data_IF_583926388782
#
_entry.id   IF_583926388782
#
_cell.length_a   1.000
_cell.length_b   1.000
_cell.length_c   1.000
_cell.angle_alpha   90.00
_cell.angle_beta   90.00
_cell.angle_gamma   90.00
#
_symmetry.space_group_name_H-M   'P 1'
#
loop_
_entity.id
_entity.type
_entity.pdbx_description
1 polymer ?
2 non-polymer ?
3 water ?
#
# COMPACT_ATOMS: atom_id res chain seq x y z
N UNK A 2 -6.93 6.09 -1.38
CA UNK A 2 -6.45 5.07 -2.33
C UNK A 2 -6.17 5.61 -3.73
N UNK A 3 -4.96 5.34 -4.20
CA UNK A 3 -4.62 5.48 -5.60
C UNK A 3 -3.72 4.31 -5.96
N UNK A 4 -4.01 3.65 -7.07
CA UNK A 4 -3.16 2.58 -7.55
C UNK A 4 -2.63 2.95 -8.92
N UNK A 5 -1.30 2.98 -9.05
CA UNK A 5 -0.66 3.43 -10.28
C UNK A 5 0.25 2.35 -10.81
N UNK A 6 0.23 2.14 -12.12
CA UNK A 6 1.03 1.08 -12.70
C UNK A 6 1.60 1.54 -14.03
N UNK A 7 2.92 1.60 -14.11
CA UNK A 7 3.58 1.95 -15.37
C UNK A 7 4.55 0.85 -15.78
N UNK A 8 5.32 1.09 -16.84
CA UNK A 8 6.22 0.07 -17.34
C UNK A 8 7.31 -0.27 -16.32
N UNK A 9 7.62 0.68 -15.44
CA UNK A 9 8.70 0.53 -14.48
C UNK A 9 8.28 -0.07 -13.14
N UNK A 10 7.08 0.26 -12.68
CA UNK A 10 6.70 -0.10 -11.32
C UNK A 10 5.20 -0.16 -11.08
N UNK A 11 4.83 -0.77 -9.96
CA UNK A 11 3.44 -0.81 -9.49
C UNK A 11 3.43 -0.17 -8.11
N UNK A 12 2.55 0.80 -7.90
CA UNK A 12 2.50 1.52 -6.63
C UNK A 12 1.07 1.65 -6.11
N UNK A 13 0.87 1.32 -4.84
CA UNK A 13 -0.39 1.56 -4.15
C UNK A 13 -0.15 2.67 -3.14
N UNK A 14 -0.97 3.72 -3.19
CA UNK A 14 -1.00 4.73 -2.14
C UNK A 14 -2.32 4.60 -1.39
N UNK A 15 -2.26 4.49 -0.07
CA UNK A 15 -3.49 4.31 0.72
C UNK A 15 -3.46 5.21 1.95
N UNK A 16 -4.45 6.08 2.07
CA UNK A 16 -4.55 6.95 3.24
C UNK A 16 -4.97 6.14 4.45
N UNK A 17 -4.09 6.04 5.45
CA UNK A 17 -4.42 5.29 6.66
C UNK A 17 -4.14 6.18 7.87
N UNK A 18 -4.55 7.44 7.78
CA UNK A 18 -4.19 8.44 8.79
C UNK A 18 -4.62 8.13 10.22
N UNK A 19 -5.64 7.29 10.40
CA UNK A 19 -6.08 6.94 11.75
C UNK A 19 -5.37 5.72 12.33
N UNK A 20 -4.32 5.26 11.66
CA UNK A 20 -3.64 4.03 12.04
C UNK A 20 -2.17 4.25 12.35
N UNK A 21 -1.67 3.54 13.35
CA UNK A 21 -0.25 3.58 13.69
C UNK A 21 0.46 2.50 12.88
N UNK A 22 1.78 2.61 12.72
CA UNK A 22 2.46 1.56 11.95
C UNK A 22 2.24 0.17 12.53
N UNK A 23 2.17 0.06 13.86
CA UNK A 23 1.99 -1.24 14.50
C UNK A 23 0.59 -1.80 14.30
N UNK A 24 -0.32 -0.98 13.78
CA UNK A 24 -1.70 -1.42 13.57
C UNK A 24 -1.88 -2.08 12.22
N UNK A 25 -0.85 -2.03 11.38
CA UNK A 25 -0.98 -2.43 9.99
C UNK A 25 -0.26 -3.73 9.70
N UNK A 26 -0.85 -4.54 8.83
CA UNK A 26 -0.14 -5.69 8.27
C UNK A 26 -0.27 -5.71 6.76
N UNK A 27 0.79 -6.16 6.09
CA UNK A 27 0.78 -6.25 4.64
C UNK A 27 1.31 -7.61 4.26
N UNK A 28 0.54 -8.34 3.47
CA UNK A 28 0.93 -9.68 3.05
C UNK A 28 0.69 -9.82 1.56
N UNK A 29 1.53 -10.60 0.89
CA UNK A 29 1.29 -10.95 -0.50
C UNK A 29 1.03 -12.44 -0.58
N UNK A 30 -0.11 -12.80 -1.16
CA UNK A 30 -0.49 -14.20 -1.27
C UNK A 30 -1.38 -14.42 -2.49
N UNK A 31 -1.07 -15.46 -3.26
CA UNK A 31 -1.86 -15.80 -4.44
C UNK A 31 -2.12 -14.61 -5.36
N UNK A 32 -1.08 -13.81 -5.58
CA UNK A 32 -1.13 -12.70 -6.53
C UNK A 32 -2.03 -11.56 -6.08
N UNK A 33 -2.25 -11.47 -4.77
CA UNK A 33 -2.97 -10.35 -4.17
C UNK A 33 -2.10 -9.72 -3.09
N UNK A 34 -2.20 -8.40 -2.97
CA UNK A 34 -1.68 -7.69 -1.81
C UNK A 34 -2.83 -7.57 -0.81
N UNK A 35 -2.58 -7.97 0.43
CA UNK A 35 -3.61 -7.97 1.47
C UNK A 35 -3.18 -7.02 2.57
N UNK A 36 -3.91 -5.92 2.72
CA UNK A 36 -3.54 -4.90 3.70
C UNK A 36 -4.62 -4.83 4.76
N UNK A 37 -4.21 -4.91 6.02
CA UNK A 37 -5.16 -4.85 7.13
C UNK A 37 -4.74 -3.81 8.14
N UNK A 38 -5.72 -3.15 8.75
CA UNK A 38 -5.44 -2.24 9.84
C UNK A 38 -6.50 -2.32 10.92
N UNK A 39 -6.08 -2.20 12.17
CA UNK A 39 -7.04 -2.15 13.27
C UNK A 39 -6.43 -1.28 14.35
N UNK A 40 -7.18 -0.25 14.74
CA UNK A 40 -6.72 0.67 15.76
C UNK A 40 -7.79 0.86 16.81
N UNK A 41 -7.43 0.64 18.07
CA UNK A 41 -8.37 0.82 19.17
C UNK A 41 -7.97 1.99 20.04
N UNK A 42 -8.96 2.77 20.46
CA UNK A 42 -8.70 3.98 21.23
C UNK A 42 -9.68 4.12 22.38
N UNK A 43 -9.16 4.32 23.59
CA UNK A 43 -10.00 4.56 24.75
C UNK A 43 -10.63 5.94 24.62
N UNK A 44 -11.88 6.07 25.09
CA UNK A 44 -12.59 7.34 25.09
C UNK A 44 -12.83 7.81 26.51
N UNK A 45 -13.39 9.00 26.65
CA UNK A 45 -13.84 9.47 27.95
C UNK A 45 -15.04 8.63 28.38
N UNK A 46 -15.23 8.50 29.69
CA UNK A 46 -16.39 7.78 30.21
C UNK A 46 -16.38 6.29 29.91
N UNK A 47 -15.18 5.72 29.82
CA UNK A 47 -15.00 4.28 29.65
C UNK A 47 -15.53 3.73 28.34
N UNK A 48 -15.75 4.62 27.38
CA UNK A 48 -16.03 4.18 26.02
C UNK A 48 -14.76 3.79 25.30
N UNK A 49 -14.91 3.15 24.15
CA UNK A 49 -13.78 2.98 23.25
C UNK A 49 -14.27 2.93 21.82
N UNK A 50 -13.34 3.19 20.90
CA UNK A 50 -13.60 3.13 19.48
C UNK A 50 -12.60 2.16 18.85
N UNK A 51 -13.09 1.32 17.95
CA UNK A 51 -12.21 0.53 17.09
C UNK A 51 -12.45 0.94 15.64
N UNK A 52 -11.36 1.22 14.92
CA UNK A 52 -11.42 1.46 13.48
C UNK A 52 -10.66 0.33 12.80
N UNK A 53 -11.24 -0.24 11.75
CA UNK A 53 -10.63 -1.42 11.14
C UNK A 53 -10.91 -1.45 9.65
N UNK A 54 -9.95 -1.93 8.86
CA UNK A 54 -10.22 -2.10 7.43
C UNK A 54 -9.45 -3.27 6.87
N UNK A 55 -9.91 -3.75 5.73
CA UNK A 55 -9.10 -4.60 4.89
C UNK A 55 -9.13 -4.07 3.47
N UNK A 56 -8.01 -4.19 2.77
CA UNK A 56 -7.99 -3.87 1.35
C UNK A 56 -7.21 -4.94 0.63
N UNK A 57 -7.86 -5.62 -0.30
CA UNK A 57 -7.19 -6.58 -1.18
C UNK A 57 -7.00 -5.95 -2.56
N UNK A 58 -5.78 -6.01 -3.08
CA UNK A 58 -5.47 -5.50 -4.42
C UNK A 58 -4.84 -6.61 -5.25
N UNK A 59 -5.19 -6.67 -6.53
CA UNK A 59 -4.51 -7.59 -7.45
C UNK A 59 -3.12 -7.06 -7.74
N UNK A 60 -2.14 -7.96 -7.71
CA UNK A 60 -0.76 -7.61 -8.04
C UNK A 60 -0.49 -8.06 -9.46
N UNK A 61 -0.04 -7.15 -10.33
CA UNK A 61 0.29 -7.56 -11.70
C UNK A 61 1.33 -8.67 -11.72
N UNK A 62 1.20 -9.57 -12.70
CA UNK A 62 2.02 -10.77 -12.77
C UNK A 62 3.50 -10.46 -13.02
N UNK A 63 3.79 -9.27 -13.52
CA UNK A 63 5.18 -8.91 -13.81
C UNK A 63 5.88 -8.11 -12.71
N UNK A 64 5.21 -7.90 -11.59
CA UNK A 64 5.87 -7.26 -10.46
C UNK A 64 6.81 -8.25 -9.79
N UNK A 65 8.01 -7.79 -9.45
CA UNK A 65 9.01 -8.63 -8.80
C UNK A 65 8.68 -8.79 -7.32
N UNK A 66 8.19 -9.96 -6.94
CA UNK A 66 7.70 -10.15 -5.58
C UNK A 66 8.84 -10.32 -4.58
N UNK A 67 10.07 -10.35 -5.08
CA UNK A 67 11.26 -10.39 -4.25
C UNK A 67 11.81 -9.00 -3.93
N UNK A 68 11.19 -7.98 -4.52
CA UNK A 68 11.66 -6.60 -4.35
C UNK A 68 10.52 -5.67 -3.96
N UNK A 69 9.63 -6.16 -3.12
CA UNK A 69 8.50 -5.34 -2.67
C UNK A 69 8.91 -4.49 -1.48
N UNK A 70 8.38 -3.27 -1.42
CA UNK A 70 8.61 -2.42 -0.26
C UNK A 70 7.33 -1.74 0.18
N UNK A 71 7.29 -1.34 1.44
CA UNK A 71 6.11 -0.68 1.96
C UNK A 71 6.55 0.24 3.07
N UNK A 72 5.99 1.44 3.10
CA UNK A 72 6.32 2.40 4.14
C UNK A 72 5.13 3.27 4.46
N UNK A 73 5.14 3.85 5.65
CA UNK A 73 4.07 4.74 6.10
C UNK A 73 4.66 6.10 6.37
N UNK A 74 4.12 7.12 5.72
CA UNK A 74 4.60 8.47 5.88
C UNK A 74 4.08 9.10 7.17
N UNK A 75 4.73 10.17 7.61
CA UNK A 75 4.33 10.85 8.84
C UNK A 75 2.88 11.35 8.78
N UNK A 76 2.43 11.68 7.57
CA UNK A 76 1.08 12.22 7.38
C UNK A 76 0.04 11.13 7.13
N UNK A 77 0.45 9.88 7.29
CA UNK A 77 -0.49 8.77 7.30
C UNK A 77 -0.76 8.10 5.97
N UNK A 78 0.12 8.31 5.00
CA UNK A 78 -0.01 7.67 3.70
C UNK A 78 0.82 6.39 3.64
N UNK A 79 0.17 5.29 3.30
CA UNK A 79 0.87 4.02 3.10
C UNK A 79 1.25 3.92 1.63
N UNK A 80 2.52 3.63 1.36
CA UNK A 80 2.96 3.37 -0.01
C UNK A 80 3.49 1.96 -0.11
N UNK A 81 2.92 1.18 -1.02
CA UNK A 81 3.39 -0.16 -1.29
C UNK A 81 3.86 -0.14 -2.74
N UNK A 82 5.05 -0.66 -3.01
CA UNK A 82 5.51 -0.67 -4.40
C UNK A 82 6.38 -1.84 -4.76
N UNK A 83 6.44 -2.13 -6.05
CA UNK A 83 7.39 -3.10 -6.55
C UNK A 83 7.78 -2.75 -7.96
N UNK A 84 9.03 -3.07 -8.33
CA UNK A 84 9.45 -2.83 -9.71
C UNK A 84 8.89 -3.91 -10.61
N UNK A 85 8.73 -3.59 -11.88
CA UNK A 85 8.38 -4.61 -12.85
C UNK A 85 9.62 -5.23 -13.47
N UNK A 86 9.55 -6.54 -13.70
CA UNK A 86 10.64 -7.25 -14.36
C UNK A 86 10.45 -7.15 -15.86
N UNK A 87 11.51 -6.74 -16.58
CA UNK A 87 11.47 -6.67 -18.05
C UNK A 87 11.32 -8.05 -18.68
N UNK A 88 10.42 -8.17 -19.65
CA UNK A 88 10.12 -9.46 -20.27
C UNK A 88 10.92 -9.67 -21.55
N UNK A 89 11.50 -8.59 -22.06
CA UNK A 89 12.30 -8.68 -23.27
C UNK A 89 11.53 -8.30 -24.52
N UNK A 90 10.26 -7.94 -24.36
CA UNK A 90 9.43 -7.50 -25.48
C UNK A 90 8.63 -6.25 -25.12
N UNK A 96 4.80 2.79 -27.38
CA UNK A 96 5.35 4.11 -27.08
C UNK A 96 5.98 4.11 -25.69
N UNK A 97 6.96 4.98 -25.50
CA UNK A 97 7.66 5.08 -24.22
C UNK A 97 7.67 6.53 -23.77
N UNK A 98 7.16 6.80 -22.58
CA UNK A 98 7.14 8.16 -22.08
C UNK A 98 8.55 8.62 -21.76
N UNK A 99 8.85 9.87 -22.10
CA UNK A 99 10.13 10.48 -21.76
C UNK A 99 9.84 11.62 -20.79
N UNK A 100 10.46 11.59 -19.59
CA UNK A 100 10.22 12.67 -18.63
C UNK A 100 10.64 14.04 -19.17
N UNK A 101 9.85 15.06 -18.86
CA UNK A 101 10.20 16.44 -19.17
C UNK A 101 10.57 17.15 -17.89
N UNK A 102 11.84 17.54 -17.78
CA UNK A 102 12.35 18.21 -16.59
C UNK A 102 12.11 19.70 -16.70
N UNK A 103 11.67 20.31 -15.60
CA UNK A 103 11.37 21.74 -15.57
C UNK A 103 11.95 22.37 -14.31
X LIG B 1 -9.48 1.16 2.50
X LIG B 1 -10.36 2.24 3.13
X LIG B 1 -11.73 1.75 3.15
X LIG B 1 -10.36 3.49 2.26
X LIG B 1 -9.96 2.48 4.58
X LIG B 1 -9.05 3.68 4.86
X LIG B 1 -8.53 3.57 6.17
X LIG B 1 -7.88 3.77 3.90
#
# INVERSE_FOLDING_TARGET
>A
GSEVRSDRDKFVIFLDVKHFSPEDLTVKVQEDFVEIHGKHNERQDDHGYISREFHRRYRLPSNVDQSALSCSLSADGMLTFSGPKIPSGVDAGHSERAIPVSR
>B hetero
1 MPD C1 C2 O2 CM C3 C4 O4 C5
#
